data_IF_085053729822
#
_entry.id   IF_085053729822
#
_cell.length_a   1.000
_cell.length_b   1.000
_cell.length_c   1.000
_cell.angle_alpha   90.00
_cell.angle_beta   90.00
_cell.angle_gamma   90.00
#
_symmetry.space_group_name_H-M   'P 1'
#
loop_
_entity.id
_entity.type
_entity.pdbx_description
1 polymer ?
#
# COMPACT_ATOMS: atom_id res chain seq x y z
N UNK A 1 18.64 22.49 -42.84
CA UNK A 1 19.03 20.60 -42.18
C UNK A 1 18.13 20.80 -41.51
N UNK A 2 16.61 19.67 -41.51
CA UNK A 2 15.56 19.59 -41.37
C UNK A 2 15.68 19.00 -39.46
N UNK A 3 14.72 19.90 -38.86
CA UNK A 3 14.19 19.38 -37.20
C UNK A 3 13.22 17.99 -37.41
N UNK A 4 14.05 16.81 -37.75
CA UNK A 4 13.01 15.87 -37.73
C UNK A 4 13.47 15.11 -36.68
N UNK A 5 13.56 15.73 -35.40
CA UNK A 5 14.46 14.71 -33.68
C UNK A 5 13.18 14.43 -33.19
N UNK A 6 11.94 14.40 -33.24
CA UNK A 6 10.64 13.27 -32.91
C UNK A 6 10.05 12.81 -33.86
N UNK A 7 10.77 11.97 -34.55
CA UNK A 7 9.98 11.00 -35.16
C UNK A 7 8.98 10.19 -34.48
N UNK A 8 7.85 10.19 -34.98
CA UNK A 8 6.32 10.05 -34.50
C UNK A 8 7.07 9.16 -32.96
N UNK A 9 6.44 9.44 -32.02
CA UNK A 9 6.02 8.41 -30.82
C UNK A 9 4.68 8.67 -30.76
N UNK A 10 3.55 7.68 -31.49
CA UNK A 10 1.95 8.26 -31.97
C UNK A 10 1.72 8.17 -30.37
N UNK A 11 1.98 6.80 -29.67
CA UNK A 11 1.06 6.26 -28.45
C UNK A 11 1.62 7.05 -27.30
N UNK A 12 3.22 7.40 -26.98
CA UNK A 12 3.89 7.98 -25.94
C UNK A 12 2.83 9.61 -25.92
N UNK A 13 3.22 9.95 -27.20
CA UNK A 13 2.59 11.43 -27.37
C UNK A 13 1.15 11.53 -27.59
N UNK A 14 0.19 10.37 -27.37
CA UNK A 14 -1.12 10.29 -27.72
C UNK A 14 -1.77 10.62 -25.95
N UNK A 15 -0.55 9.94 -25.41
CA UNK A 15 -1.24 9.70 -23.80
C UNK A 15 -0.62 10.81 -22.53
N UNK A 16 0.51 11.80 -22.85
CA UNK A 16 0.91 12.44 -22.13
C UNK A 16 1.04 13.76 -22.98
N UNK A 17 0.50 13.89 -24.01
CA UNK A 17 1.08 15.24 -25.03
C UNK A 17 2.19 15.42 -25.45
N UNK A 18 2.85 15.64 -26.61
CA UNK A 18 3.87 16.33 -27.30
C UNK A 18 4.63 16.95 -26.48
N UNK A 19 4.60 17.90 -25.85
CA UNK A 19 5.90 18.71 -25.66
C UNK A 19 6.10 17.45 -24.38
N UNK A 20 5.34 16.91 -23.24
CA UNK A 20 5.87 15.98 -22.04
C UNK A 20 6.89 14.97 -22.53
N UNK A 21 6.20 14.25 -23.83
CA UNK A 21 6.93 13.32 -24.54
C UNK A 21 8.12 13.68 -24.93
N UNK A 22 8.35 14.79 -25.35
CA UNK A 22 9.77 15.23 -25.81
C UNK A 22 10.86 15.74 -24.64
N UNK A 23 10.09 16.41 -23.46
CA UNK A 23 10.84 16.52 -21.92
C UNK A 23 11.29 15.15 -21.66
N UNK A 24 10.12 13.79 -21.80
CA UNK A 24 10.55 12.68 -21.52
C UNK A 24 11.96 11.95 -22.38
N UNK A 25 11.96 12.19 -23.39
CA UNK A 25 12.95 11.42 -24.45
C UNK A 25 14.30 11.87 -24.19
N UNK A 26 13.95 13.60 -24.06
CA UNK A 26 14.92 14.38 -23.92
C UNK A 26 16.06 13.93 -22.47
N UNK A 27 15.37 14.04 -21.21
CA UNK A 27 15.78 13.82 -19.91
C UNK A 27 16.48 12.58 -20.03
N UNK A 28 15.82 11.11 -20.46
CA UNK A 28 16.36 9.92 -20.52
C UNK A 28 17.52 9.54 -21.31
N UNK A 29 17.23 10.93 -22.54
CA UNK A 29 18.72 10.84 -23.68
C UNK A 29 18.55 9.55 -24.92
N UNK A 30 16.79 9.36 -24.82
CA UNK A 30 16.40 8.78 -25.96
C UNK A 30 15.11 7.57 -26.11
N UNK A 31 14.41 7.73 -26.97
CA UNK A 31 13.29 6.64 -27.14
C UNK A 31 13.93 4.84 -26.16
N UNK A 32 15.45 4.31 -26.83
CA UNK A 32 15.48 3.59 -26.15
C UNK A 32 16.18 2.87 -24.99
N UNK A 33 16.75 3.86 -24.16
CA UNK A 33 16.63 4.51 -22.75
C UNK A 33 15.58 4.66 -22.22
N UNK A 34 14.75 5.24 -22.51
CA UNK A 34 13.34 5.28 -22.58
C UNK A 34 12.15 4.25 -21.84
N UNK A 35 12.65 3.49 -22.88
CA UNK A 35 11.73 2.25 -23.01
C UNK A 35 12.00 1.42 -21.97
N UNK A 36 13.73 1.15 -21.84
CA UNK A 36 14.16 0.13 -20.95
C UNK A 36 13.91 0.67 -19.02
N UNK A 37 13.54 1.79 -19.00
CA UNK A 37 13.10 2.72 -17.87
C UNK A 37 12.00 1.72 -16.97
N UNK A 38 12.11 1.42 -15.77
CA UNK A 38 10.53 0.83 -14.97
C UNK A 38 9.99 2.40 -14.97
N UNK A 39 8.54 1.82 -14.19
CA UNK A 39 7.75 2.76 -14.13
C UNK A 39 8.01 3.95 -13.63
N UNK A 40 8.67 2.83 -12.44
CA UNK A 40 9.11 3.82 -10.85
C UNK A 40 10.46 4.88 -10.98
N UNK A 41 11.14 4.23 -12.11
CA UNK A 41 12.30 5.09 -12.68
C UNK A 41 11.52 6.26 -13.50
N UNK A 42 10.86 5.72 -13.87
CA UNK A 42 9.75 7.09 -15.44
C UNK A 42 9.20 8.36 -14.13
N UNK A 43 8.80 7.85 -13.31
CA UNK A 43 8.69 9.20 -12.21
C UNK A 43 9.24 9.50 -12.11
N UNK A 44 10.61 9.75 -11.49
CA UNK A 44 11.48 10.43 -10.71
C UNK A 44 12.67 11.15 -12.41
N UNK A 45 12.25 10.55 -13.56
CA UNK A 45 12.41 11.23 -14.42
C UNK A 45 12.41 13.17 -14.49
N UNK A 46 13.82 14.02 -14.22
CA UNK A 46 12.95 15.37 -14.75
C UNK A 46 13.45 15.47 -12.64
N UNK A 47 13.25 15.30 -12.05
CA UNK A 47 13.46 15.73 -10.61
C UNK A 47 15.13 16.39 -10.38
N UNK A 48 15.54 17.41 -10.70
CA UNK A 48 16.21 18.09 -10.46
C UNK A 48 16.11 18.55 -9.14
N UNK A 49 17.44 18.46 -8.37
CA UNK A 49 17.71 18.63 -6.41
C UNK A 49 17.72 20.18 -6.05
N UNK A 50 17.68 21.06 -7.35
CA UNK A 50 17.32 22.67 -7.28
C UNK A 50 16.60 23.15 -7.99
N UNK A 51 15.34 22.33 -8.93
CA UNK A 51 14.40 23.05 -9.28
C UNK A 51 13.13 22.18 -8.25
N UNK A 52 13.29 22.85 -7.09
CA UNK A 52 12.00 22.10 -6.13
C UNK A 52 11.07 23.16 -6.20
N UNK A 53 10.42 22.68 -7.71
CA UNK A 53 9.23 23.16 -7.60
C UNK A 53 8.56 22.41 -6.28
N UNK A 54 7.38 23.01 -5.98
CA UNK A 54 6.33 22.63 -4.86
C UNK A 54 5.98 21.18 -4.64
N UNK A 55 5.51 21.12 -6.53
CA UNK A 55 5.13 19.43 -6.32
C UNK A 55 6.11 18.15 -6.31
N UNK A 56 7.24 18.31 -6.89
CA UNK A 56 8.28 17.51 -7.15
C UNK A 56 8.10 16.92 -5.82
N UNK A 57 8.50 17.76 -4.61
CA UNK A 57 8.63 16.99 -3.56
C UNK A 57 7.49 16.40 -2.75
N UNK A 58 6.48 16.89 -2.73
CA UNK A 58 4.99 16.04 -2.49
C UNK A 58 4.50 14.83 -3.27
N UNK A 59 4.58 15.28 -4.35
CA UNK A 59 4.61 13.68 -5.19
C UNK A 59 5.58 13.10 -5.47
N UNK A 60 6.53 13.34 -5.28
CA UNK A 60 7.91 12.46 -6.06
C UNK A 60 7.74 12.40 -7.30
N UNK A 61 7.56 13.49 -8.12
CA UNK A 61 7.10 13.38 -9.79
C UNK A 61 8.23 14.32 -10.64
N UNK A 62 8.51 13.95 -11.60
CA UNK A 62 9.58 14.89 -12.42
C UNK A 62 8.12 15.48 -13.44
N UNK A 63 8.87 15.56 -14.46
CA UNK A 63 8.11 15.56 -15.48
C UNK A 63 6.52 15.07 -16.48
N UNK A 64 6.76 14.01 -15.70
CA UNK A 64 5.01 13.01 -15.56
C UNK A 64 4.01 14.03 -15.05
N UNK A 65 4.14 14.89 -14.14
CA UNK A 65 3.30 15.87 -13.27
C UNK A 65 2.48 16.78 -13.91
N UNK A 66 3.45 17.19 -15.50
CA UNK A 66 3.13 17.96 -16.53
C UNK A 66 1.99 17.61 -17.71
N UNK A 67 1.35 16.31 -17.51
CA UNK A 67 1.16 16.21 -18.07
C UNK A 67 -0.61 16.43 -18.37
N UNK A 68 -1.09 16.78 -19.55
CA UNK A 68 -2.46 17.33 -19.36
C UNK A 68 -3.32 16.72 -19.00
N UNK A 69 -3.53 15.06 -19.09
CA UNK A 69 -4.51 14.59 -18.27
C UNK A 69 -4.28 14.16 -16.88
N UNK A 70 -2.91 14.78 -15.96
CA UNK A 70 -2.84 15.05 -14.95
C UNK A 70 -2.85 16.34 -14.30
N UNK A 71 -3.06 17.52 -15.01
CA UNK A 71 -3.18 18.61 -14.98
C UNK A 71 -4.92 19.07 -15.09
N UNK A 72 -5.31 18.03 -15.95
CA UNK A 72 -6.95 18.07 -16.23
C UNK A 72 -7.44 17.97 -14.72
N UNK A 73 -6.87 16.60 -13.90
CA UNK A 73 -7.64 16.17 -12.95
C UNK A 73 -6.95 16.58 -10.82
N UNK A 74 -5.84 17.17 -11.38
CA UNK A 74 -4.92 17.17 -10.23
C UNK A 74 -4.68 18.77 -10.52
N UNK A 75 -4.86 19.58 -10.50
CA UNK A 75 -4.13 20.74 -11.21
C UNK A 75 -3.09 21.07 -11.90
N UNK A 76 -2.62 22.37 -12.10
CA UNK A 76 -1.31 22.69 -13.05
C UNK A 76 -0.45 23.72 -12.14
N UNK A 77 -0.60 24.05 -10.42
CA UNK A 77 0.03 24.72 -9.51
C UNK A 77 0.59 23.62 -8.52
N UNK A 78 -0.86 23.64 -7.39
CA UNK A 78 -0.47 22.50 -6.69
C UNK A 78 -1.87 21.35 -6.28
N UNK A 79 -0.84 19.98 -5.34
CA UNK A 79 -2.41 19.13 -5.32
C UNK A 79 -2.88 19.91 -4.11
N UNK A 80 -4.63 19.26 -3.80
CA UNK A 80 -5.06 19.48 -3.00
C UNK A 80 -4.46 18.51 -1.66
N UNK A 81 -4.33 18.96 -0.48
CA UNK A 81 -4.35 18.22 0.44
C UNK A 81 -4.95 16.88 1.03
N UNK A 82 -5.94 16.73 0.18
CA UNK A 82 -6.89 16.29 0.62
C UNK A 82 -6.90 15.00 -0.40
N UNK A 83 -6.41 15.39 -1.73
CA UNK A 83 -6.13 14.45 -3.17
C UNK A 83 -4.49 14.04 -3.09
N UNK A 84 -3.80 13.97 -2.31
CA UNK A 84 -2.22 14.14 -2.91
C UNK A 84 -2.32 12.50 -2.37
N UNK A 85 -2.84 11.61 -2.16
CA UNK A 85 -2.79 10.06 -2.15
C UNK A 85 -2.93 9.43 -3.23
N UNK A 86 -4.23 10.36 -4.02
CA UNK A 86 -4.81 10.10 -5.03
C UNK A 86 -3.50 10.45 -6.06
N UNK A 87 -3.21 11.78 -5.92
CA UNK A 87 -2.13 12.11 -7.12
C UNK A 87 -1.19 10.93 -7.19
N UNK A 88 -0.71 10.71 -6.08
CA UNK A 88 0.78 9.85 -5.67
C UNK A 88 0.89 8.29 -6.88
N UNK A 89 -0.77 7.72 -6.40
CA UNK A 89 -1.28 6.38 -7.39
C UNK A 89 -1.63 6.92 -8.62
N UNK A 90 -2.25 8.28 -9.04
CA UNK A 90 -2.19 8.38 -9.93
C UNK A 90 -0.80 8.68 -11.28
N UNK A 91 0.08 9.14 -10.62
CA UNK A 91 1.60 9.34 -11.31
C UNK A 91 1.72 7.72 -11.62
N UNK A 92 1.55 6.82 -10.69
CA UNK A 92 1.89 5.64 -10.55
C UNK A 92 1.37 5.04 -11.62
N UNK A 93 0.48 5.12 -12.15
CA UNK A 93 -0.60 4.66 -13.04
C UNK A 93 -0.10 5.06 -14.57
N UNK A 94 0.11 6.22 -14.23
CA UNK A 94 0.41 7.00 -15.50
C UNK A 94 2.00 6.60 -16.23
N UNK A 95 2.71 6.85 -15.29
CA UNK A 95 4.15 6.34 -15.62
C UNK A 95 4.34 4.68 -16.37
N UNK A 96 3.57 4.18 -15.39
CA UNK A 96 3.48 2.75 -15.89
C UNK A 96 2.96 2.51 -17.37
N UNK A 97 2.09 3.33 -17.37
CA UNK A 97 1.25 3.40 -18.83
C UNK A 97 2.40 4.01 -20.01
N UNK A 98 3.29 4.85 -19.61
CA UNK A 98 4.24 5.39 -20.17
C UNK A 98 4.97 4.69 -20.76
N UNK A 99 5.22 4.07 -19.34
CA UNK A 99 6.50 2.42 -20.02
C UNK A 99 6.02 1.49 -21.25
N UNK A 100 5.34 1.31 -20.97
CA UNK A 100 4.26 0.53 -22.18
C UNK A 100 4.90 1.00 -23.41
N UNK A 101 4.09 2.07 -23.14
CA UNK A 101 3.97 3.06 -24.63
C UNK A 101 5.14 3.58 -25.10
N UNK A 102 6.21 3.71 -24.33
CA UNK A 102 7.36 4.39 -24.90
C UNK A 102 7.87 2.59 -25.71
N UNK A 103 7.49 1.42 -25.09
CA UNK A 103 7.89 -0.11 -25.49
C UNK A 103 7.52 -0.09 -26.86
N UNK A 104 6.01 0.02 -27.12
CA UNK A 104 4.73 0.39 -28.44
C UNK A 104 5.75 0.60 -29.27
N UNK A 105 6.14 2.00 -28.80
CA UNK A 105 6.98 3.06 -29.95
C UNK A 105 8.05 2.47 -30.10
N UNK A 106 8.70 2.10 -29.76
CA UNK A 106 10.31 1.19 -29.68
C UNK A 106 10.29 0.37 -30.60
N UNK A 107 9.37 -0.62 -30.50
CA UNK A 107 9.01 -2.16 -31.26
C UNK A 107 8.32 -1.74 -32.91
N UNK A 108 8.34 -0.19 -33.02
CA UNK A 108 7.93 -0.21 -34.48
C UNK A 108 6.30 -0.33 -35.08
N UNK A 109 5.52 -0.43 -33.87
CA UNK A 109 4.02 -0.64 -34.18
C UNK A 109 3.64 0.14 -35.23
N UNK A 110 2.35 0.07 -35.61
CA UNK A 110 1.56 1.21 -36.77
C UNK A 110 1.35 2.47 -36.33
N UNK A 111 1.80 3.62 -36.90
CA UNK A 111 1.94 5.10 -36.63
C UNK A 111 1.09 5.64 -35.95
N UNK A 112 -0.78 4.96 -35.67
CA UNK A 112 -1.73 5.31 -35.85
C UNK A 112 -1.82 5.96 -33.87
N UNK A 113 -1.54 5.54 -33.35
CA UNK A 113 -1.47 6.18 -31.89
C UNK A 113 -2.73 5.29 -31.05
N UNK A 114 -3.22 4.31 -31.65
CA UNK A 114 -4.31 3.69 -31.46
C UNK A 114 -4.43 3.19 -29.61
N UNK A 115 -2.95 2.42 -29.57
CA UNK A 115 -2.70 1.88 -27.96
C UNK A 115 -2.86 3.45 -26.93
N UNK A 116 -1.84 4.24 -26.74
CA UNK A 116 -1.71 5.46 -26.43
C UNK A 116 -3.67 6.03 -25.98
N UNK A 117 -4.15 6.09 -27.18
CA UNK A 117 -5.65 6.73 -27.20
C UNK A 117 -6.28 5.76 -26.19
N UNK A 118 -6.41 4.45 -26.15
CA UNK A 118 -6.99 3.64 -25.59
C UNK A 118 -6.91 3.43 -23.72
N UNK A 119 -5.11 3.19 -23.96
CA UNK A 119 -4.94 3.42 -22.29
C UNK A 119 -5.11 5.23 -22.19
N UNK A 120 -5.19 5.94 -22.54
CA UNK A 120 -5.67 7.77 -21.92
C UNK A 120 -6.83 7.52 -21.43
N UNK A 121 -8.22 6.45 -22.16
CA UNK A 121 -9.22 6.30 -21.82
C UNK A 121 -9.24 5.43 -20.61
N UNK A 122 -8.44 4.93 -20.43
CA UNK A 122 -8.13 3.91 -19.20
C UNK A 122 -7.95 4.63 -18.10
N UNK A 123 -6.93 5.58 -18.06
CA UNK A 123 -5.86 6.96 -17.35
C UNK A 123 -6.84 7.54 -16.71
N UNK A 124 -7.76 7.94 -17.74
CA UNK A 124 -8.85 8.80 -17.31
C UNK A 124 -9.82 8.42 -16.32
N UNK A 125 -10.28 6.97 -16.85
CA UNK A 125 -11.20 6.54 -16.11
C UNK A 125 -10.71 6.21 -14.63
N UNK A 126 -9.55 5.84 -14.36
CA UNK A 126 -8.93 5.32 -12.98
C UNK A 126 -8.46 6.41 -12.25
N UNK A 127 -8.25 7.95 -12.86
CA UNK A 127 -8.14 8.75 -12.12
C UNK A 127 -9.64 9.55 -11.67
N UNK A 128 -10.64 9.14 -12.09
CA UNK A 128 -12.32 9.29 -11.70
C UNK A 128 -12.10 8.56 -10.19
N UNK A 129 -12.51 7.41 -10.44
CA UNK A 129 -12.31 6.51 -9.70
C UNK A 129 -11.08 6.90 -8.27
N UNK A 130 -10.00 7.01 -8.37
CA UNK A 130 -9.15 7.44 -7.64
C UNK A 130 -9.49 8.90 -6.79
N UNK A 131 -10.24 9.94 -7.63
CA UNK A 131 -10.66 10.41 -6.69
C UNK A 131 -11.91 10.32 -5.79
N UNK A 132 -13.05 9.52 -6.57
CA UNK A 132 -14.26 8.98 -5.87
C UNK A 132 -13.99 8.04 -4.43
N UNK A 133 -12.54 6.99 -4.66
CA UNK A 133 -12.77 6.30 -3.75
C UNK A 133 -11.11 6.73 -2.60
N UNK A 134 -10.12 7.29 -2.96
CA UNK A 134 -9.34 8.21 -2.22
C UNK A 134 -10.09 8.67 -1.35
N UNK A 135 -11.64 9.82 -1.19
CA UNK A 135 -12.09 10.12 -0.14
C UNK A 135 -12.92 8.68 0.50
N UNK A 136 -12.13 7.65 1.60
CA UNK A 136 -12.65 7.19 2.37
C UNK A 136 -14.08 7.53 2.08
N UNK A 137 -15.03 6.38 1.70
CA UNK A 137 -16.42 6.66 2.24
C UNK A 137 -16.77 6.40 3.31
N UNK A 138 -16.80 7.81 4.05
CA UNK A 138 -16.93 7.70 5.63
C UNK A 138 -18.04 6.92 5.74
N UNK A 139 -18.63 5.97 5.36
CA UNK A 139 -20.21 5.54 5.33
C UNK A 139 -19.85 3.88 4.55
N UNK A 140 -18.85 3.43 4.97
CA UNK A 140 -18.78 1.91 5.12
C UNK A 140 -19.15 1.69 6.48
N UNK A 141 -20.03 1.56 7.28
CA UNK A 141 -20.56 1.56 8.25
C UNK A 141 -21.05 0.02 8.14
N UNK A 142 -19.60 -0.63 8.00
CA UNK A 142 -19.35 -2.30 8.17
C UNK A 142 -20.25 -2.78 9.66
N UNK A 143 -21.63 -3.57 9.58
CA UNK A 143 -22.11 -3.32 10.67
C UNK A 143 -21.79 -4.56 11.58
N UNK A 144 -21.41 -4.22 12.77
CA UNK A 144 -21.09 -5.09 13.77
C UNK A 144 -21.32 -6.84 13.11
N UNK A 145 -20.68 -7.59 13.61
CA UNK A 145 -21.20 -9.12 13.46
C UNK A 145 -22.03 -9.49 14.60
N UNK A 146 -22.87 -9.93 14.06
CA UNK A 146 -24.23 -9.92 15.04
C UNK A 146 -23.84 -10.78 16.55
N UNK A 147 -23.78 -10.41 17.58
CA UNK A 147 -23.08 -10.90 18.49
C UNK A 147 -24.02 -12.68 19.00
N UNK A 148 -22.96 -13.56 18.68
CA UNK A 148 -23.53 -14.72 18.86
C UNK A 148 -24.27 -15.87 20.02
N UNK A 149 -24.28 -14.69 20.80
CA UNK A 149 -24.17 -15.45 22.55
C UNK A 149 -25.78 -14.98 22.50
N UNK A 150 -26.00 -14.81 22.19
CA UNK A 150 -27.60 -14.86 22.27
C UNK A 150 -28.89 -15.67 21.51
N UNK A 151 -28.50 -16.09 20.45
CA UNK A 151 -29.30 -16.80 19.96
C UNK A 151 -29.21 -18.33 20.76
N UNK A 152 -30.63 -18.77 21.33
CA UNK A 152 -30.94 -19.73 22.51
C UNK A 152 -30.95 -21.15 21.49
N UNK A 153 -30.10 -21.77 21.24
CA UNK A 153 -30.31 -23.20 20.76
C UNK A 153 -28.76 -23.00 19.30
N UNK A 154 -27.66 -22.06 19.47
CA UNK A 154 -26.57 -22.21 18.80
C UNK A 154 -25.42 -22.79 19.43
N UNK A 155 -24.66 -23.30 18.94
CA UNK A 155 -23.56 -24.99 19.15
C UNK A 155 -22.61 -23.76 19.22
N UNK A 156 -22.10 -23.83 20.61
CA UNK A 156 -20.75 -23.12 21.00
C UNK A 156 -19.39 -23.79 19.76
N UNK A 157 -19.08 -23.04 18.87
CA UNK A 157 -18.14 -23.00 18.00
C UNK A 157 -16.84 -23.97 18.67
N UNK A 158 -16.84 -25.04 17.63
CA UNK A 158 -15.92 -26.02 18.13
C UNK A 158 -14.38 -25.68 18.80
N UNK A 159 -13.92 -25.09 19.26
CA UNK A 159 -12.34 -25.32 19.94
C UNK A 159 -11.77 -26.12 19.30
N UNK A 160 -10.60 -26.11 17.95
CA UNK A 160 -9.90 -27.02 17.85
C UNK A 160 -8.63 -26.94 18.99
N UNK A 161 -8.27 -28.00 19.41
CA UNK A 161 -6.76 -28.28 20.28
C UNK A 161 -5.90 -28.16 19.65
N UNK A 162 -4.56 -28.37 20.06
CA UNK A 162 -3.44 -28.46 19.85
C UNK A 162 -2.39 -27.96 20.11
N UNK A 163 -0.76 -28.10 19.82
CA UNK A 163 -0.07 -26.80 19.70
C UNK A 163 0.09 -25.46 18.81
N UNK A 164 -0.71 -26.00 17.27
CA UNK A 164 -0.71 -24.68 16.94
C UNK A 164 -2.07 -23.71 17.71
N UNK A 165 -2.93 -23.95 18.29
CA UNK A 165 -4.22 -22.88 18.67
C UNK A 165 -3.59 -22.83 19.88
N UNK A 166 -2.89 -23.53 21.03
CA UNK A 166 -2.76 -23.49 22.13
C UNK A 166 -1.54 -22.08 22.31
N UNK A 167 -0.27 -21.91 20.80
CA UNK A 167 0.48 -21.02 20.61
C UNK A 167 -0.53 -19.38 20.07
N UNK A 168 -1.55 -19.95 19.24
CA UNK A 168 -2.47 -18.75 18.55
C UNK A 168 -2.99 -18.03 20.25
N UNK A 169 -3.57 -18.67 20.78
CA UNK A 169 -4.40 -18.07 21.96
C UNK A 169 -3.42 -17.41 22.67
N UNK A 170 -2.36 -17.89 22.71
CA UNK A 170 -0.72 -17.16 23.70
C UNK A 170 -0.48 -16.21 23.58
N UNK A 171 -0.55 -16.18 21.78
CA UNK A 171 -0.03 -14.83 20.97
C UNK A 171 -0.82 -13.52 21.05
N UNK A 172 -2.00 -14.20 20.88
CA UNK A 172 -3.07 -13.24 21.48
C UNK A 172 -3.32 -12.83 22.96
N UNK A 173 -2.37 -12.88 24.00
CA UNK A 173 -2.64 -12.65 24.94
C UNK A 173 -4.39 -13.55 25.87
N UNK A 174 -5.06 -14.22 24.50
CA UNK A 174 -6.02 -14.65 25.76
C UNK A 174 -6.35 -16.03 26.71
N UNK A 175 -4.90 -16.31 26.95
CA UNK A 175 -4.46 -17.21 27.33
C UNK A 175 -3.98 -16.70 28.63
N UNK A 176 -4.43 -16.82 30.09
CA UNK A 176 -3.32 -16.39 31.19
C UNK A 176 -2.73 -17.26 31.33
N UNK A 177 -1.77 -16.38 32.12
CA UNK A 177 -0.63 -16.77 32.32
C UNK A 177 -0.60 -17.71 33.66
N UNK A 178 0.85 -18.32 33.81
CA UNK A 178 0.70 -19.09 34.84
C UNK A 178 0.68 -18.91 36.38
N UNK A 179 1.35 -17.51 36.53
CA UNK A 179 1.04 -16.97 37.43
C UNK A 179 -0.92 -16.06 38.09
N UNK A 180 -1.01 -15.47 36.75
CA UNK A 180 -2.82 -14.93 36.77
C UNK A 180 -3.58 -16.31 36.94
N UNK A 181 -2.91 -17.64 36.27
CA UNK A 181 -3.80 -18.70 36.93
C UNK A 181 -3.84 -19.02 38.42
N UNK A 182 -2.63 -18.78 38.97
CA UNK A 182 -2.34 -19.67 40.05
C UNK A 182 -2.94 -18.58 41.13
N UNK A 183 -3.04 -16.89 40.77
CA UNK A 183 -3.21 -15.81 41.98
C UNK A 183 -4.89 -15.96 41.49
N UNK A 184 -5.65 -16.45 40.17
CA UNK A 184 -7.22 -16.09 40.40
C UNK A 184 -8.04 -16.80 41.31
N UNK A 185 -7.24 -17.80 42.11
CA UNK A 185 -7.52 -18.63 43.38
C UNK A 185 -7.73 -17.69 44.52
N UNK A 186 -8.10 -17.20 45.14
CA UNK A 186 -8.01 -16.68 47.07
C UNK A 186 -8.39 -17.60 47.73
N UNK A 187 -7.35 -17.80 48.58
CA UNK A 187 -7.98 -18.98 50.04
C UNK A 187 -8.81 -17.99 50.82
N UNK A 188 -9.80 -18.44 51.12
CA UNK A 188 -10.12 -17.61 52.69
C UNK A 188 -9.52 -17.70 53.93
N UNK A 189 -9.91 -16.74 54.66
CA UNK A 189 -8.89 -16.81 55.77
C UNK A 189 -7.29 -16.63 55.94
N UNK A 190 -6.81 -16.17 55.03
CA UNK A 190 -5.32 -15.92 54.71
C UNK A 190 -5.32 -14.78 53.91
N UNK A 191 -4.31 -13.80 54.40
CA UNK A 191 -3.84 -12.36 53.65
C UNK A 191 -3.86 -12.88 52.25
N UNK A 192 -4.23 -11.79 51.36
CA UNK A 192 -4.11 -11.78 49.72
C UNK A 192 -2.11 -11.95 49.66
N UNK A 193 -1.80 -11.20 50.12
CA UNK A 193 -0.32 -10.63 50.10
C UNK A 193 0.75 -11.80 50.75
N UNK A 194 0.18 -12.70 51.92
CA UNK A 194 0.81 -13.70 52.55
C UNK A 194 0.69 -14.96 51.29
N UNK A 195 -0.44 -15.24 50.57
CA UNK A 195 -0.99 -16.31 49.29
C UNK A 195 -0.23 -15.74 48.42
N UNK A 196 0.34 -14.96 47.90
CA UNK A 196 0.95 -14.40 47.09
C UNK A 196 2.42 -14.78 47.14
N UNK A 197 2.92 -14.51 48.56
CA UNK A 197 4.17 -14.53 48.97
C UNK A 197 4.25 -16.15 48.60
N UNK A 198 3.40 -16.73 49.07
CA UNK A 198 3.26 -18.47 49.32
C UNK A 198 3.17 -19.10 47.54
N UNK A 199 2.47 -18.35 47.00
CA UNK A 199 2.70 -18.76 45.78
C UNK A 199 3.92 -18.96 44.74
N UNK A 200 4.70 -17.25 45.15
CA UNK A 200 5.90 -17.23 44.27
C UNK A 200 6.95 -17.57 45.16
N UNK A 201 6.81 -18.68 46.22
CA UNK A 201 7.88 -19.68 46.76
C UNK A 201 7.40 -21.11 46.28
N UNK A 202 6.67 -21.49 45.53
CA UNK A 202 6.47 -22.74 44.66
C UNK A 202 7.56 -22.83 43.95
N UNK A 203 8.26 -23.75 43.74
CA UNK A 203 8.62 -24.40 42.81
C UNK A 203 8.19 -24.28 41.38
N UNK A 204 7.09 -24.71 41.38
CA UNK A 204 6.24 -24.91 40.02
C UNK A 204 5.78 -23.76 39.14
N UNK A 205 5.19 -22.92 40.02
CA UNK A 205 4.90 -21.65 39.72
C UNK A 205 6.60 -20.60 38.71
N UNK A 206 7.61 -20.81 39.70
CA UNK A 206 9.23 -20.66 39.23
C UNK A 206 9.27 -21.09 38.13
N UNK A 207 9.51 -22.35 38.19
CA UNK A 207 9.99 -22.99 36.82
C UNK A 207 9.38 -22.37 35.63
N UNK A 208 7.66 -22.72 35.78
CA UNK A 208 7.65 -22.02 34.78
C UNK A 208 7.54 -20.73 34.16
N UNK A 209 7.38 -19.71 35.29
CA UNK A 209 7.80 -18.28 34.96
C UNK A 209 9.41 -18.25 34.11
N UNK A 210 9.95 -18.96 34.79
CA UNK A 210 11.40 -18.98 33.83
C UNK A 210 11.24 -19.72 32.82
N UNK A 211 10.83 -20.64 32.96
CA UNK A 211 10.24 -21.07 31.20
C UNK A 211 9.30 -20.28 29.96
N UNK A 212 8.84 -19.23 30.35
CA UNK A 212 8.09 -18.02 30.13
C UNK A 212 9.53 -16.96 29.53
N UNK A 213 10.56 -16.87 30.59
CA UNK A 213 11.56 -15.71 30.19
C UNK A 213 12.56 -16.77 29.28
N UNK A 214 12.95 -17.75 29.62
CA UNK A 214 14.01 -18.30 28.33
C UNK A 214 12.93 -18.56 26.69
N UNK A 215 11.76 -18.81 26.57
CA UNK A 215 11.40 -18.41 25.14
C UNK A 215 11.36 -17.09 24.99
N UNK A 216 12.42 -17.05 24.16
CA UNK A 216 12.84 -16.01 23.23
C UNK A 216 11.51 -15.18 22.67
N UNK A 217 11.07 -13.96 22.93
CA UNK A 217 9.96 -13.41 22.09
C UNK A 217 9.76 -14.03 20.81
N UNK A 218 8.64 -14.96 20.40
CA UNK A 218 8.34 -15.43 19.02
C UNK A 218 8.68 -14.11 18.38
N UNK A 219 9.51 -13.93 17.46
CA UNK A 219 9.57 -12.44 16.83
C UNK A 219 8.23 -12.63 15.93
N UNK A 220 7.14 -11.94 16.55
CA UNK A 220 5.56 -12.12 15.70
C UNK A 220 6.87 -11.81 14.34
N UNK A 221 6.51 -12.24 13.75
CA UNK A 221 6.56 -12.06 12.33
C UNK A 221 5.68 -10.64 11.94
N UNK A 222 6.53 -9.70 11.51
CA UNK A 222 6.40 -8.30 12.25
C UNK A 222 5.23 -8.94 11.01
N UNK A 223 3.90 -8.23 11.08
CA UNK A 223 2.40 -9.06 10.34
C UNK A 223 3.08 -7.59 9.20
N UNK A 224 3.16 -8.28 8.01
CA UNK A 224 4.51 -8.00 7.02
C UNK A 224 4.06 -6.78 6.87
N UNK A 225 4.75 -5.58 7.00
CA UNK A 225 4.18 -4.38 7.24
C UNK A 225 3.73 -3.79 5.78
N UNK A 226 1.97 -3.35 6.10
CA UNK A 226 1.70 -3.22 4.84
C UNK A 226 2.58 -2.38 4.53
N UNK A 227 3.79 -1.93 3.74
CA UNK A 227 3.97 -2.29 2.59
C UNK A 227 2.85 -1.60 2.21
N UNK A 228 2.16 -0.80 2.20
CA UNK A 228 1.19 -0.46 1.33
C UNK A 228 1.64 -0.17 0.20
N UNK A 229 1.71 -1.17 -0.53
CA UNK A 229 1.77 -1.89 -1.60
C UNK A 229 1.21 -0.84 -2.65
N UNK A 230 1.87 0.06 -3.04
CA UNK A 230 1.26 1.76 -3.47
C UNK A 230 0.20 0.43 -5.30
N UNK A 231 0.68 -0.62 -5.35
CA UNK A 231 0.41 -1.83 -6.46
C UNK A 231 -1.00 -2.75 -5.98
N UNK A 232 -0.87 -3.19 -4.30
CA UNK A 232 -2.28 -3.99 -3.96
C UNK A 232 -3.28 -2.62 -4.30
N UNK A 233 -3.80 -1.22 -4.14
CA UNK A 233 -4.73 -0.76 -4.28
C UNK A 233 -5.08 -0.36 -5.87
N UNK A 234 -4.24 -0.62 -6.37
CA UNK A 234 -4.06 -0.55 -7.72
C UNK A 234 -4.43 -2.19 -8.78
N UNK A 235 -4.65 -2.97 -7.85
CA UNK A 235 -4.87 -4.08 -8.29
C UNK A 235 -6.39 -4.19 -8.24
N UNK A 236 -6.81 -3.44 -7.21
CA UNK A 236 -8.25 -3.73 -6.75
C UNK A 236 -8.71 -2.60 -7.90
N UNK A 237 -8.35 -1.74 -8.35
CA UNK A 237 -9.39 -0.73 -9.13
C UNK A 237 -9.29 -1.44 -10.24
N UNK A 238 -10.78 -2.17 -10.49
CA UNK A 238 -11.06 -2.88 -11.37
C UNK A 238 -10.81 -1.67 -12.68
N UNK A 239 -10.54 -2.16 -13.73
CA UNK A 239 -10.44 -1.22 -15.01
C UNK A 239 -11.36 -1.99 -16.00
#
# INVERSE_FOLDING_TARGET
MAKDGVAALPNLSALVGREVAARLVEQAGGLASLARLSGVALRHLGLDAASQFQRSRHLHAGEIAAAPVFVEFFGADEVRADDMQAAKKAVAVLARKCSIAAKADLAGGPATGALGAAELEKVRRSFEVLLAEGKVNATDTQALPVPQVFVRGEEAKKKRGGRREFRKQQAQKDAPSALERAVSHVKMGVSEEEQLQSLMQRSDVRTQLLKGVTKAPEQRKRPREADTEEYDDLLQIRL
#
